data_IF_899944467224
#
_entry.id   IF_899944467224
#
_cell.length_a   1.000
_cell.length_b   1.000
_cell.length_c   1.000
_cell.angle_alpha   90.00
_cell.angle_beta   90.00
_cell.angle_gamma   90.00
#
_symmetry.space_group_name_H-M   'P 1'
#
loop_
_entity.id
_entity.type
_entity.pdbx_description
1 polymer ?
#
# COMPACT_ATOMS: atom_id res chain seq x y z
N UNK A 1 12.76 6.20 6.24
CA UNK A 1 10.93 6.18 5.79
C UNK A 1 10.80 7.34 5.70
N UNK A 2 9.73 7.48 4.96
CA UNK A 2 9.61 8.98 4.67
C UNK A 2 8.31 9.25 5.82
N UNK A 3 8.73 11.08 6.10
CA UNK A 3 8.21 11.30 7.47
C UNK A 3 6.73 11.49 7.57
N UNK A 4 6.14 11.99 6.33
CA UNK A 4 4.44 11.86 5.93
C UNK A 4 4.13 10.99 5.54
N UNK A 5 4.36 9.76 5.47
CA UNK A 5 3.80 8.62 4.64
C UNK A 5 3.43 7.78 6.07
N UNK A 6 1.94 7.57 5.91
CA UNK A 6 1.53 7.06 7.49
C UNK A 6 0.55 5.91 6.76
N UNK A 7 0.91 4.54 7.62
CA UNK A 7 -0.20 3.52 6.96
C UNK A 7 -0.92 3.26 8.53
N UNK A 8 -2.16 2.78 7.97
CA UNK A 8 -3.07 2.24 8.47
C UNK A 8 -4.22 1.51 8.60
N UNK A 9 -4.63 0.77 9.51
CA UNK A 9 -5.99 -0.50 9.09
C UNK A 9 -7.16 0.42 9.83
N UNK A 10 -8.33 -0.78 9.03
CA UNK A 10 -9.70 0.20 9.66
C UNK A 10 -9.79 -0.19 10.75
N UNK A 11 -9.57 -1.72 11.13
CA UNK A 11 -9.67 -1.86 12.54
C UNK A 11 -9.09 -0.53 13.57
N UNK A 12 -7.99 -0.52 13.60
CA UNK A 12 -7.29 0.58 14.65
C UNK A 12 -7.74 1.95 14.08
N UNK A 13 -7.90 2.29 13.12
CA UNK A 13 -8.29 3.63 12.21
C UNK A 13 -9.19 4.76 13.75
N UNK A 14 -9.18 5.58 13.91
CA UNK A 14 -10.55 6.91 14.29
C UNK A 14 -9.98 7.74 13.45
N UNK A 15 -10.29 8.14 13.08
CA UNK A 15 -10.58 9.26 11.94
C UNK A 15 -10.32 10.41 12.32
N UNK A 16 -10.55 11.28 13.48
CA UNK A 16 -10.43 12.52 13.89
C UNK A 16 -8.96 12.24 14.55
N UNK A 17 -8.82 11.12 15.16
CA UNK A 17 -7.28 11.10 15.76
C UNK A 17 -5.98 11.03 14.98
N UNK A 18 -6.03 10.32 13.63
CA UNK A 18 -5.21 10.19 12.93
C UNK A 18 -5.20 11.22 11.78
N UNK A 19 -6.60 11.60 11.04
CA UNK A 19 -6.13 12.70 10.10
C UNK A 19 -6.01 13.77 11.06
N UNK A 20 -6.63 14.46 12.13
CA UNK A 20 -6.31 15.59 12.58
C UNK A 20 -4.85 15.81 13.21
N UNK A 21 -4.02 14.51 13.87
CA UNK A 21 -2.85 14.81 14.28
C UNK A 21 -2.19 14.70 13.36
N UNK A 22 -2.38 13.83 12.61
CA UNK A 22 -1.18 13.94 11.88
C UNK A 22 -1.56 14.82 10.45
N UNK A 23 -2.08 15.80 10.21
CA UNK A 23 -2.79 16.54 9.30
C UNK A 23 -2.49 15.96 8.04
N UNK A 24 -3.18 14.82 7.84
CA UNK A 24 -3.12 14.18 6.36
C UNK A 24 -4.38 14.89 5.12
N UNK A 25 -3.70 15.25 3.73
CA UNK A 25 -4.34 15.48 3.36
C UNK A 25 -4.68 14.51 2.23
N UNK A 26 -3.82 13.24 2.31
CA UNK A 26 -4.46 12.14 1.23
C UNK A 26 -4.78 11.05 1.52
N UNK A 27 -5.28 9.87 1.66
CA UNK A 27 -5.63 9.01 1.46
C UNK A 27 -6.24 7.97 0.29
N UNK A 28 -5.56 6.85 0.67
CA UNK A 28 -5.42 5.74 -0.13
C UNK A 28 -6.24 4.58 0.32
N UNK A 29 -7.67 4.36 -0.28
CA UNK A 29 -8.13 3.26 0.38
C UNK A 29 -7.87 2.24 -0.40
N UNK A 30 -6.63 1.14 0.06
CA UNK A 30 -6.89 -0.50 -0.53
C UNK A 30 -7.85 -1.47 -0.15
N UNK A 31 -8.67 -1.66 -1.20
CA UNK A 31 -10.12 -2.65 -0.76
C UNK A 31 -11.16 -2.22 -1.60
N UNK A 32 -11.96 -3.03 -1.16
CA UNK A 32 -13.53 -2.36 -1.98
C UNK A 32 -14.30 -2.39 -0.91
N UNK A 33 -14.71 -2.79 0.13
CA UNK A 33 -15.61 -2.12 1.46
C UNK A 33 -16.16 -1.38 2.57
N UNK A 34 -14.79 -0.46 1.94
CA UNK A 34 -15.25 0.82 2.82
C UNK A 34 -15.52 1.60 2.00
N UNK A 35 -16.44 2.88 2.84
CA UNK A 35 -16.97 4.68 1.88
C UNK A 35 -15.82 5.49 2.17
N UNK A 36 -15.57 6.42 1.02
CA UNK A 36 -14.83 7.63 2.05
C UNK A 36 -15.12 8.20 2.53
N UNK A 37 -14.47 8.42 3.45
CA UNK A 37 -14.53 9.76 4.42
C UNK A 37 -15.43 10.97 4.29
N UNK A 38 -15.10 11.09 3.30
CA UNK A 38 -16.06 12.27 2.63
C UNK A 38 -15.36 13.91 3.03
N UNK A 39 -14.35 14.13 4.12
CA UNK A 39 -13.82 15.09 4.42
C UNK A 39 -14.11 16.10 3.30
N UNK A 40 -13.76 17.55 3.84
CA UNK A 40 -14.04 18.76 2.72
C UNK A 40 -11.80 19.07 2.87
N UNK A 41 -11.64 19.21 1.37
CA UNK A 41 -9.74 19.46 1.32
C UNK A 41 -9.57 18.03 1.69
N UNK A 42 -9.99 17.16 1.56
CA UNK A 42 -8.99 15.61 1.89
C UNK A 42 -8.99 15.28 0.72
N UNK A 43 -8.21 14.61 0.31
CA UNK A 43 -8.14 13.79 -1.38
C UNK A 43 -7.92 12.65 -1.34
N UNK A 44 -9.04 11.73 -1.27
CA UNK A 44 -9.06 10.24 -1.40
C UNK A 44 -9.30 9.16 -3.09
N UNK A 45 -8.40 8.44 -2.93
CA UNK A 45 -8.39 7.84 -3.79
C UNK A 45 -8.42 6.19 -3.63
N UNK A 46 -8.85 5.14 -4.32
CA UNK A 46 -9.04 3.79 -3.94
C UNK A 46 -8.10 3.02 -5.29
N UNK A 47 -7.66 2.01 -4.56
CA UNK A 47 -7.32 0.77 -5.22
C UNK A 47 -8.65 -0.27 -5.00
N UNK A 48 -8.99 -0.96 -5.66
CA UNK A 48 -10.19 -1.47 -5.33
C UNK A 48 -9.74 -3.11 -5.37
N UNK A 49 -8.68 -3.68 -4.95
CA UNK A 49 -8.17 -4.71 -5.18
C UNK A 49 -8.40 -5.33 -3.36
N UNK A 50 -8.87 -6.78 -3.28
CA UNK A 50 -9.12 -7.03 -2.00
C UNK A 50 -8.90 -8.69 -2.41
N UNK A 51 -7.94 -9.55 -1.62
CA UNK A 51 -8.16 -11.10 -2.26
C UNK A 51 -9.59 -11.58 -1.56
N UNK A 52 -10.11 -12.64 -2.10
CA UNK A 52 -11.10 -13.47 -1.24
C UNK A 52 -10.58 -14.60 -1.25
N UNK A 53 -10.80 -15.70 -0.43
CA UNK A 53 -10.85 -16.77 -0.83
C UNK A 53 -11.79 -17.37 -1.24
N UNK A 54 -12.96 -17.04 -1.47
CA UNK A 54 -13.82 -17.57 -2.23
C UNK A 54 -13.91 -17.35 -3.81
N UNK A 55 -13.34 -16.59 -4.26
CA UNK A 55 -13.12 -15.95 -5.44
C UNK A 55 -11.53 -16.32 -5.86
N UNK A 56 -11.38 -17.77 -6.13
CA UNK A 56 -9.76 -17.85 -5.95
C UNK A 56 -8.78 -17.73 -7.13
N UNK A 57 -8.67 -17.05 -7.48
CA UNK A 57 -8.00 -16.92 -8.68
C UNK A 57 -6.87 -16.06 -8.50
N UNK A 58 -5.70 -16.63 -7.86
CA UNK A 58 -4.24 -16.16 -7.25
C UNK A 58 -3.44 -15.24 -8.37
N UNK A 59 -3.11 -15.59 -9.23
CA UNK A 59 -2.32 -15.02 -10.60
C UNK A 59 -3.06 -13.98 -10.92
N UNK A 60 -4.57 -13.91 -11.40
CA UNK A 60 -5.34 -12.78 -11.41
C UNK A 60 -5.44 -11.42 -11.10
N UNK A 61 -5.61 -11.95 -9.35
CA UNK A 61 -5.29 -10.43 -8.20
C UNK A 61 -4.03 -10.09 -8.32
N UNK A 62 -3.34 -11.15 -8.66
CA UNK A 62 -1.68 -10.31 -8.53
C UNK A 62 -1.57 -8.83 -9.82
N UNK A 63 -1.95 -9.80 -10.95
CA UNK A 63 -2.47 -9.17 -12.28
C UNK A 63 -2.80 -7.91 -11.95
N UNK A 64 -3.91 -7.87 -11.52
CA UNK A 64 -5.08 -6.81 -11.42
C UNK A 64 -3.93 -5.64 -10.32
N UNK A 65 -3.70 -6.26 -9.58
CA UNK A 65 -2.86 -5.10 -8.47
C UNK A 65 -1.56 -4.54 -9.00
N UNK A 66 -0.82 -5.39 -9.70
CA UNK A 66 0.03 -4.94 -10.49
C UNK A 66 -0.80 -4.10 -11.70
N UNK A 67 -1.46 -4.18 -12.21
CA UNK A 67 -1.88 -2.79 -12.84
C UNK A 67 -2.01 -1.28 -12.04
N UNK A 68 -2.24 -1.43 -10.72
CA UNK A 68 -2.71 0.39 -9.95
C UNK A 68 -1.48 0.16 -9.36
N UNK A 69 -0.17 -0.56 -9.57
CA UNK A 69 1.10 -0.56 -8.66
C UNK A 69 1.75 0.74 -8.98
N UNK A 70 2.29 0.77 -10.12
CA UNK A 70 3.76 1.72 -10.65
C UNK A 70 2.37 3.35 -10.17
N UNK A 71 1.31 3.49 -10.97
CA UNK A 71 0.75 4.86 -10.88
C UNK A 71 0.41 5.22 -9.54
N UNK A 72 -0.13 3.94 -8.09
CA UNK A 72 -0.41 4.62 -7.43
C UNK A 72 1.04 4.90 -6.46
N UNK A 73 2.48 4.09 -6.46
CA UNK A 73 3.62 3.83 -6.28
C UNK A 73 4.03 5.84 -6.35
N UNK A 74 3.49 6.39 -7.65
CA UNK A 74 4.45 7.21 -8.12
C UNK A 74 3.29 8.84 -7.39
N UNK A 75 1.87 8.49 -7.78
CA UNK A 75 0.98 9.56 -6.66
C UNK A 75 1.37 9.44 -4.92
N UNK A 76 1.84 8.41 -4.27
CA UNK A 76 2.08 8.90 -3.32
C UNK A 76 3.37 9.57 -2.98
N UNK A 77 4.51 9.31 -3.98
CA UNK A 77 5.60 10.13 -4.03
C UNK A 77 5.63 11.80 -4.27
N UNK A 78 4.51 11.75 -5.61
CA UNK A 78 4.08 13.06 -5.73
C UNK A 78 3.87 13.63 -4.79
N UNK A 79 3.36 13.53 -3.92
CA UNK A 79 2.56 13.88 -2.83
C UNK A 79 3.61 14.14 -1.58
N UNK A 80 4.03 12.97 -1.32
CA UNK A 80 5.13 13.44 -0.35
C UNK A 80 6.30 14.33 -0.75
N UNK A 81 6.77 14.26 -1.82
CA UNK A 81 7.65 15.52 -2.42
C UNK A 81 7.17 17.03 -1.89
N UNK A 82 5.67 17.14 -1.67
CA UNK A 82 5.45 18.12 -2.07
C UNK A 82 4.89 18.44 -0.74
N UNK A 83 5.02 17.52 0.47
CA UNK A 83 5.09 17.85 1.68
C UNK A 83 3.80 17.76 1.96
N UNK A 84 2.84 16.84 1.31
CA UNK A 84 1.78 16.42 1.46
C UNK A 84 1.81 15.01 2.56
N UNK A 85 1.02 15.12 3.42
CA UNK A 85 1.09 13.71 4.29
C UNK A 85 -0.04 12.74 3.75
N UNK A 86 0.25 11.62 3.68
CA UNK A 86 -0.30 10.75 2.79
C UNK A 86 -0.67 9.33 3.53
N UNK A 87 -1.94 9.07 3.65
CA UNK A 87 -2.52 7.93 4.90
C UNK A 87 -2.84 6.86 3.72
N UNK A 88 -1.93 5.38 4.12
CA UNK A 88 -2.53 3.97 3.33
C UNK A 88 -3.11 3.39 4.54
N UNK A 89 -4.26 3.33 3.61
CA UNK A 89 -5.62 2.50 4.68
C UNK A 89 -6.05 1.53 4.18
N UNK A 90 -6.43 0.46 5.30
CA UNK A 90 -6.88 -0.93 4.32
C UNK A 90 -6.95 -1.87 6.05
N UNK A 91 -7.59 -3.46 5.42
CA UNK A 91 -8.06 -3.70 6.19
C UNK A 91 -6.36 -4.80 6.42
N UNK A 92 -6.32 -5.10 8.42
CA UNK A 92 -4.91 -4.91 9.01
C UNK A 92 -4.84 -7.31 8.58
N UNK A 93 -5.59 -7.26 8.62
CA UNK A 93 -5.81 -8.98 8.20
C UNK A 93 -5.86 -9.40 6.26
N UNK A 94 -4.91 -7.99 6.12
CA UNK A 94 -5.25 -8.61 4.13
C UNK A 94 -3.66 -8.01 3.85
N UNK A 95 -3.20 -8.56 2.75
CA UNK A 95 -2.07 -8.47 2.48
C UNK A 95 -1.44 -7.29 1.29
N UNK A 96 -2.79 -6.42 1.21
CA UNK A 96 -2.45 -5.30 -0.16
C UNK A 96 -1.70 -4.21 0.22
N UNK A 97 -2.22 -3.63 1.26
CA UNK A 97 -1.05 -2.54 1.78
C UNK A 97 -0.20 -2.31 1.92
N UNK A 98 0.68 -4.07 2.71
CA UNK A 98 1.43 -4.44 2.70
C UNK A 98 2.05 -4.52 1.16
N UNK A 99 2.00 -4.75 0.24
CA UNK A 99 2.42 -5.18 -0.93
C UNK A 99 2.63 -3.64 -1.57
N UNK A 100 2.02 -2.94 -1.50
CA UNK A 100 1.81 -1.57 -1.76
C UNK A 100 3.40 -0.58 -0.94
N UNK A 101 3.46 -0.53 0.60
CA UNK A 101 4.68 -0.53 1.40
C UNK A 101 6.03 -1.35 0.71
N UNK A 102 6.17 -2.75 0.74
CA UNK A 102 7.03 -3.06 -0.20
C UNK A 102 7.18 -2.43 -1.50
N UNK A 103 6.91 -2.34 -2.51
CA UNK A 103 6.86 -1.68 -3.50
C UNK A 103 7.60 -0.44 -3.35
N UNK A 104 6.74 0.40 -2.64
CA UNK A 104 7.53 1.64 -2.43
C UNK A 104 8.82 1.59 -1.89
N UNK A 105 8.85 0.92 -1.33
CA UNK A 105 10.50 1.08 -1.03
C UNK A 105 11.37 0.19 -1.72
N UNK A 106 10.81 -1.05 -2.32
CA UNK A 106 11.82 -1.05 -3.59
C UNK A 106 12.01 -0.21 -4.89
N UNK A 107 10.95 0.59 -5.07
CA UNK A 107 11.40 1.35 -6.22
C UNK A 107 11.90 2.54 -5.60
N UNK A 108 11.91 3.34 -4.12
CA UNK A 108 12.76 4.38 -3.93
C UNK A 108 13.86 4.28 -3.57
N UNK A 109 14.26 2.61 -2.63
CA UNK A 109 15.35 2.24 -1.52
C UNK A 109 16.42 1.76 -2.36
N UNK A 110 15.28 1.30 -4.22
CA UNK A 110 15.91 0.52 -4.66
C UNK A 110 16.55 -1.10 -4.45
N UNK A 111 16.16 -1.51 -3.87
CA UNK A 111 16.21 -3.07 -2.72
C UNK A 111 15.00 -4.18 -3.76
N UNK A 112 15.72 -5.15 -4.22
CA UNK A 112 14.95 -6.26 -4.33
C UNK A 112 13.52 -6.69 -3.28
N UNK A 113 12.77 -7.65 -4.12
CA UNK A 113 11.62 -7.75 -2.65
C UNK A 113 11.50 -8.67 -1.83
N UNK A 114 12.53 -9.26 -1.38
CA UNK A 114 12.92 -10.21 -0.96
C UNK A 114 13.39 -9.41 0.66
N UNK A 115 14.34 -8.24 0.14
CA UNK A 115 14.51 -7.52 0.83
C UNK A 115 13.68 -5.88 1.54
N UNK A 116 13.05 -6.13 0.70
CA UNK A 116 11.68 -4.76 1.42
C UNK A 116 11.10 -5.95 1.98
N UNK A 117 10.63 -6.99 1.86
CA UNK A 117 9.57 -7.52 3.13
C UNK A 117 9.96 -8.34 4.00
N UNK A 118 11.64 -8.42 4.35
CA UNK A 118 12.33 -9.03 5.15
C UNK A 118 12.25 -7.40 6.05
N UNK A 119 12.87 -5.71 5.35
CA UNK A 119 12.44 -5.22 5.95
C UNK A 119 11.08 -4.45 6.80
N UNK A 120 10.28 -4.79 6.17
CA UNK A 120 8.71 -4.80 6.34
C UNK A 120 8.61 -5.41 7.85
N UNK A 121 8.53 -6.88 7.69
CA UNK A 121 8.84 -7.65 9.09
C UNK A 121 9.47 -7.35 10.18
N UNK A 122 10.38 -6.38 9.88
CA UNK A 122 11.01 -6.00 11.20
C UNK A 122 10.20 -4.72 11.89
N UNK A 123 9.59 -4.22 10.80
CA UNK A 123 8.66 -2.98 11.37
C UNK A 123 7.43 -3.29 11.88
N UNK A 124 6.76 -4.04 11.42
CA UNK A 124 5.48 -4.62 11.47
C UNK A 124 5.21 -6.64 11.78
N UNK A 125 4.21 -6.57 12.99
CA UNK A 125 4.54 -7.81 13.03
C UNK A 125 3.44 -8.28 12.12
N UNK A 126 2.84 -9.94 11.64
CA UNK A 126 2.08 -10.98 11.27
C UNK A 126 2.36 -10.02 9.78
N UNK A 127 3.22 -9.72 8.86
CA UNK A 127 3.49 -9.60 7.73
C UNK A 127 3.18 -10.67 6.80
N UNK A 128 2.54 -10.84 5.47
CA UNK A 128 2.49 -11.70 4.96
C UNK A 128 2.73 -13.61 5.14
N UNK A 129 2.07 -13.66 6.49
CA UNK A 129 1.21 -14.80 7.17
C UNK A 129 0.32 -15.42 6.19
N UNK A 130 0.06 -16.82 6.61
CA UNK A 130 1.20 -17.66 6.17
C UNK A 130 2.37 -17.17 5.51
N UNK A 131 2.05 -16.76 4.10
CA UNK A 131 3.00 -16.51 3.27
C UNK A 131 2.66 -15.55 2.39
N UNK A 132 3.41 -14.93 1.28
CA UNK A 132 3.16 -13.59 0.31
C UNK A 132 1.94 -14.21 -0.37
N UNK A 133 0.77 -13.63 -0.88
CA UNK A 133 0.04 -14.01 -1.51
C UNK A 133 0.14 -13.15 -2.93
N UNK A 134 1.21 -12.11 -2.69
CA UNK A 134 1.58 -11.18 -3.89
C UNK A 134 2.69 -11.18 -4.59
N UNK A 135 3.66 -12.89 -3.96
CA UNK A 135 4.85 -12.44 -4.33
C UNK A 135 5.52 -12.04 -6.34
N UNK A 136 4.12 -13.03 -7.19
CA UNK A 136 4.26 -12.59 -8.42
C UNK A 136 4.02 -11.20 -8.71
N UNK A 137 3.45 -10.44 -8.12
CA UNK A 137 3.06 -8.78 -8.38
C UNK A 137 4.52 -8.00 -8.14
N UNK A 138 5.30 -8.49 -6.82
CA UNK A 138 6.07 -8.00 -6.43
C UNK A 138 7.52 -8.02 -6.97
N UNK A 139 7.40 -9.23 -7.98
CA UNK A 139 8.74 -9.73 -8.43
C UNK A 139 8.49 -9.65 -9.95
N UNK A 140 7.56 -8.68 -10.23
CA UNK A 140 7.01 -8.23 -11.90
C UNK A 140 7.20 -6.74 -11.58
N UNK A 141 6.87 -6.09 -10.76
CA UNK A 141 6.82 -4.40 -10.61
C UNK A 141 8.67 -4.39 -10.24
N UNK A 142 9.63 -5.34 -10.01
CA UNK A 142 10.47 -5.04 -9.62
C UNK A 142 11.35 -5.58 -10.81
N UNK A 143 11.15 -5.86 -11.91
CA UNK A 143 11.83 -6.66 -12.89
C UNK A 143 11.54 -5.35 -13.90
N UNK A 144 10.30 -5.14 -14.08
CA UNK A 144 9.87 -4.15 -15.01
C UNK A 144 10.33 -2.61 -14.63
N UNK A 145 10.10 -2.29 -13.23
CA UNK A 145 10.28 -1.02 -13.21
C UNK A 145 11.22 -0.57 -12.00
N UNK A 146 12.00 -1.50 -12.03
CA UNK A 146 13.02 -1.16 -11.18
C UNK A 146 14.57 -1.86 -11.36
N UNK A 147 14.65 -3.01 -11.67
CA UNK A 147 15.65 -3.33 -12.44
C UNK A 147 15.76 -3.97 -13.84
N UNK A 148 15.83 -2.21 -14.50
CA UNK A 148 15.82 -2.28 -15.99
C UNK A 148 17.17 -2.96 -16.63
N UNK A 149 18.05 -2.97 -16.21
CA UNK A 149 19.28 -3.46 -16.78
C UNK A 149 19.21 -5.38 -16.76
#
# INVERSE_FOLDING_TARGET
>A
MYPNFYIATYENYVEENVIKSKKIKVVIHVGKRKKFIGKEKLEEIRVPIEFNEDDYDLLQINLDLYNYMHDTIEYIHEHLKNNRSVLLLGYGYKQEVDVMVCSFYMRYGKVPPKLAMYYLKTKKKNVFLPECLYEYCLEKYYEEEIDKE
#
